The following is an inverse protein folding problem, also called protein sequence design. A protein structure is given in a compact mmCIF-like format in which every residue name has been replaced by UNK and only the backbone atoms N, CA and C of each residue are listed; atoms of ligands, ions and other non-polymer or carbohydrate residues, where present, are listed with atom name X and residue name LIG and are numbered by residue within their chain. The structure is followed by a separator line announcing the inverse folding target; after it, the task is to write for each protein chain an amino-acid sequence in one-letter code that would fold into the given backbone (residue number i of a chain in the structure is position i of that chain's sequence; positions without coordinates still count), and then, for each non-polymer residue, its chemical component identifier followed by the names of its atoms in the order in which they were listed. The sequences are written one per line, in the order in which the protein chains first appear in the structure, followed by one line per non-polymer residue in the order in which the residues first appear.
data_IF_469734823407
#
_entry.id   IF_469734823407
#
_cell.length_a   1.000
_cell.length_b   1.000
_cell.length_c   1.000
_cell.angle_alpha   90.00
_cell.angle_beta   90.00
_cell.angle_gamma   90.00
#
_symmetry.space_group_name_H-M   'P 1'
#
loop_
_entity.id
_entity.type
_entity.pdbx_description
1 polymer ?
#
# COMPACT_ATOMS: atom_id res chain seq x y z
N UNK A 1 9.73 -14.19 12.34
CA UNK A 1 10.42 -13.14 12.96
C UNK A 1 9.26 -11.77 12.87
N UNK A 2 9.08 -11.35 11.67
CA UNK A 2 7.52 -10.62 11.68
C UNK A 2 6.48 -10.87 12.33
N UNK A 3 6.07 -12.08 12.34
CA UNK A 3 5.20 -12.17 13.23
C UNK A 3 5.19 -13.33 14.53
N UNK A 4 6.10 -12.66 15.08
CA UNK A 4 6.49 -13.61 16.61
C UNK A 4 5.59 -12.31 17.52
N UNK A 5 4.95 -13.92 18.13
CA UNK A 5 4.11 -13.66 19.41
C UNK A 5 4.63 -12.88 21.10
N UNK A 6 5.96 -12.94 20.57
CA UNK A 6 6.65 -12.47 21.55
C UNK A 6 6.91 -10.91 21.67
N UNK A 7 7.45 -10.27 19.99
CA UNK A 7 7.60 -9.06 19.58
C UNK A 7 6.25 -8.35 19.46
N UNK A 8 5.32 -8.68 18.47
CA UNK A 8 4.02 -8.01 18.57
C UNK A 8 3.17 -8.95 19.16
N UNK A 9 2.65 -8.15 19.65
CA UNK A 9 1.33 -8.32 20.33
C UNK A 9 0.17 -8.18 18.59
N UNK A 10 -0.76 -9.25 18.47
CA UNK A 10 -1.40 -9.67 17.86
C UNK A 10 -0.41 -9.42 16.13
N UNK A 11 0.25 -10.36 16.18
CA UNK A 11 1.21 -10.50 14.88
C UNK A 11 0.69 -10.40 13.98
N UNK A 12 -0.59 -10.83 13.15
CA UNK A 12 -1.38 -10.91 12.19
C UNK A 12 -2.35 -9.68 11.79
N UNK A 13 -2.74 -9.03 12.79
CA UNK A 13 -3.59 -7.64 12.78
C UNK A 13 -2.71 -6.84 12.10
N UNK A 14 -2.94 -5.91 11.05
CA UNK A 14 -2.25 -4.60 10.67
C UNK A 14 -2.92 -3.42 11.26
N UNK A 15 -1.63 -3.32 12.40
CA UNK A 15 -2.11 -2.05 13.43
C UNK A 15 -0.82 -1.27 12.89
N UNK A 16 -0.77 -0.19 12.06
CA UNK A 16 -0.14 1.42 12.19
C UNK A 16 0.12 1.73 13.27
N UNK A 17 -0.13 2.06 14.08
CA UNK A 17 -0.57 2.31 15.51
C UNK A 17 0.89 1.90 16.34
N UNK A 18 1.54 1.20 15.87
CA UNK A 18 2.67 -0.04 16.73
C UNK A 18 3.80 0.81 16.22
N UNK A 19 4.26 1.64 15.14
CA UNK A 19 4.95 2.40 15.02
C UNK A 19 4.92 3.85 15.13
N UNK A 20 4.59 4.23 16.52
CA UNK A 20 4.92 5.60 16.74
C UNK A 20 6.41 6.14 17.15
N UNK A 21 6.60 7.24 16.81
CA UNK A 21 7.64 7.91 17.18
C UNK A 21 7.90 7.94 18.44
N UNK A 22 7.64 7.18 19.37
CA UNK A 22 8.37 6.98 20.57
C UNK A 22 9.65 5.89 21.00
N UNK A 23 10.16 5.66 21.98
CA UNK A 23 10.73 4.59 21.86
C UNK A 23 10.64 3.02 21.56
N UNK A 24 9.29 2.64 21.68
CA UNK A 24 9.19 1.74 21.61
C UNK A 24 8.78 1.07 19.94
N UNK A 25 7.87 2.40 19.47
CA UNK A 25 7.74 1.98 18.26
C UNK A 25 8.84 2.49 17.58
N UNK A 26 10.03 3.04 17.71
CA UNK A 26 11.25 3.45 17.45
C UNK A 26 12.18 2.01 17.03
N UNK A 27 11.86 1.63 18.04
CA UNK A 27 12.54 0.13 18.68
C UNK A 27 12.37 -0.92 17.71
N UNK A 28 10.52 -1.22 17.41
CA UNK A 28 9.97 -1.92 16.76
C UNK A 28 10.44 -1.83 15.11
N UNK A 29 10.76 -0.31 14.91
CA UNK A 29 11.07 -0.06 13.74
C UNK A 29 11.98 -0.49 13.35
N UNK A 30 13.03 0.12 13.65
CA UNK A 30 14.68 -0.98 13.44
C UNK A 30 14.65 -2.10 13.38
N UNK A 31 14.05 -2.99 13.98
CA UNK A 31 13.64 -4.43 14.09
C UNK A 31 13.31 -5.02 12.63
N UNK A 32 11.92 -4.10 12.17
CA UNK A 32 11.47 -4.35 10.76
C UNK A 32 12.41 -4.38 9.88
N UNK A 33 12.86 -3.03 9.85
CA UNK A 33 13.94 -2.56 8.91
C UNK A 33 15.09 -3.87 8.94
N UNK A 34 15.64 -4.21 10.10
CA UNK A 34 16.98 -5.48 9.73
C UNK A 34 16.30 -6.89 9.34
N UNK A 35 14.47 -6.71 9.80
CA UNK A 35 14.15 -8.25 9.33
C UNK A 35 14.01 -8.05 7.34
N UNK A 36 13.52 -6.81 7.35
CA UNK A 36 12.73 -6.57 5.58
C UNK A 36 14.40 -6.76 4.87
N UNK A 37 15.55 -5.99 5.42
CA UNK A 37 16.48 -5.72 4.70
C UNK A 37 17.97 -6.62 4.96
N UNK A 38 17.84 -7.21 5.82
CA UNK A 38 18.90 -7.97 6.44
C UNK A 38 19.67 -7.42 7.05
N UNK A 39 20.74 -7.76 8.05
CA UNK A 39 21.37 -7.58 8.63
C UNK A 39 23.13 -7.75 8.84
N UNK A 40 24.11 -6.86 9.24
CA UNK A 40 25.61 -7.24 8.81
C UNK A 40 26.04 -7.04 7.58
N UNK A 41 27.09 -7.57 7.28
CA UNK A 41 27.79 -7.18 5.70
C UNK A 41 26.98 -7.26 4.41
N UNK A 42 26.00 -8.31 4.77
CA UNK A 42 25.18 -8.51 3.54
C UNK A 42 23.71 -7.70 3.64
N UNK A 43 23.31 -6.73 4.43
CA UNK A 43 22.34 -5.75 4.40
C UNK A 43 22.17 -5.44 2.86
N UNK A 44 21.06 -5.64 2.85
CA UNK A 44 20.26 -4.59 1.01
C UNK A 44 21.14 -3.45 1.48
N UNK A 45 22.15 -3.28 0.47
CA UNK A 45 22.82 -1.99 0.09
C UNK A 45 21.30 -0.94 -0.94
N UNK A 46 20.47 -1.73 -1.37
CA UNK A 46 19.30 -0.62 -1.91
C UNK A 46 18.21 0.07 -0.52
N UNK A 47 18.86 -0.37 0.55
CA UNK A 47 17.72 -0.19 1.87
C UNK A 47 17.27 1.30 1.99
N UNK A 48 17.94 2.39 1.63
CA UNK A 48 17.82 3.64 1.52
C UNK A 48 16.90 4.34 0.53
N UNK A 49 17.37 3.57 -0.45
CA UNK A 49 16.32 4.34 -2.18
C UNK A 49 15.10 3.56 -1.82
N UNK A 50 14.81 2.30 -1.45
CA UNK A 50 13.52 1.40 -2.04
C UNK A 50 13.36 2.01 -0.37
N UNK A 51 13.24 2.49 0.93
CA UNK A 51 12.65 3.14 2.02
C UNK A 51 12.25 4.76 1.18
N UNK A 52 13.24 5.59 0.50
CA UNK A 52 12.81 6.88 0.11
C UNK A 52 11.47 6.66 -1.21
N UNK A 53 11.56 5.90 -1.80
CA UNK A 53 10.91 5.72 -3.14
C UNK A 53 9.96 5.15 -2.64
N UNK A 54 9.38 4.49 -1.56
CA UNK A 54 8.45 3.78 -1.25
C UNK A 54 7.82 4.90 -1.11
N UNK A 55 8.25 5.56 0.47
CA UNK A 55 7.71 6.61 0.62
C UNK A 55 6.99 7.89 0.32
N UNK A 56 7.51 8.19 -1.39
CA UNK A 56 7.69 9.08 -2.02
C UNK A 56 6.09 8.52 -3.12
N UNK A 57 6.43 7.28 -3.37
CA UNK A 57 5.13 6.72 -4.59
C UNK A 57 3.80 6.73 -3.37
N UNK A 58 4.25 6.06 -2.10
CA UNK A 58 2.60 6.10 -0.98
C UNK A 58 2.19 7.29 -1.16
N UNK A 59 2.67 8.35 -0.67
CA UNK A 59 2.34 10.34 -0.10
C UNK A 59 1.94 10.31 -1.34
N UNK A 60 2.51 10.60 -2.84
CA UNK A 60 1.56 11.09 -4.01
C UNK A 60 0.42 10.44 -4.18
N UNK A 61 0.68 8.81 -4.42
CA UNK A 61 -0.49 8.30 -4.87
C UNK A 61 -1.47 8.40 -3.66
N UNK A 62 -1.57 8.86 -2.25
CA UNK A 62 -2.58 8.92 -1.71
C UNK A 62 -3.20 10.75 -1.72
N UNK A 63 -1.91 11.63 -1.62
CA UNK A 63 -2.31 12.66 -2.59
C UNK A 63 -3.11 12.76 -3.32
N UNK A 64 -3.08 12.19 -4.86
CA UNK A 64 -3.94 12.27 -5.88
C UNK A 64 -5.13 11.53 -5.97
N UNK A 65 -4.87 10.34 -5.15
CA UNK A 65 -6.45 9.63 -5.35
C UNK A 65 -6.78 9.34 -4.01
N UNK A 66 -7.71 8.55 -4.21
CA UNK A 66 -8.58 7.70 -2.98
C UNK A 66 -8.97 6.77 -3.52
N UNK A 67 -8.06 5.45 -3.05
CA UNK A 67 -8.31 3.85 -3.17
C UNK A 67 -9.61 3.25 -2.54
N UNK A 68 -10.47 2.50 -3.21
CA UNK A 68 -11.52 2.06 -2.33
C UNK A 68 -11.69 0.75 -2.59
N UNK A 69 -12.11 -0.28 -1.92
CA UNK A 69 -12.87 -1.43 -2.28
C UNK A 69 -13.80 -1.35 -3.40
N UNK A 70 -13.74 -2.38 -4.15
CA UNK A 70 -14.64 -2.82 -5.48
C UNK A 70 -16.01 -3.46 -4.17
N UNK A 71 -17.14 -2.09 -5.01
CA UNK A 71 -18.03 -2.40 -4.60
C UNK A 71 -19.18 -1.57 -3.63
N UNK A 72 -20.36 -1.37 -3.91
CA UNK A 72 -21.34 0.05 -3.79
C UNK A 72 -21.24 -0.26 -2.39
N UNK A 73 -20.44 -1.10 -0.65
CA UNK A 73 -20.74 -0.83 -0.01
C UNK A 73 -20.13 0.42 1.32
N UNK A 74 -19.22 0.90 0.51
CA UNK A 74 -18.64 2.33 1.16
C UNK A 74 -19.25 3.17 1.33
N UNK A 75 -20.52 3.79 0.17
CA UNK A 75 -21.48 4.53 0.32
C UNK A 75 -22.65 4.41 1.81
N UNK A 76 -22.57 2.85 2.32
CA UNK A 76 -23.55 2.69 3.30
C UNK A 76 -23.09 2.48 4.15
N UNK A 77 -21.53 3.07 4.80
CA UNK A 77 -21.49 3.24 6.28
C UNK A 77 -21.12 1.45 7.20
N UNK A 78 -21.50 0.49 5.95
CA UNK A 78 -21.16 -0.82 6.39
C UNK A 78 -19.66 -1.20 6.24
N UNK A 79 -19.23 -1.99 6.91
CA UNK A 79 -17.82 -2.59 7.21
C UNK A 79 -17.33 -2.32 5.60
N UNK A 80 -16.12 -1.44 5.26
CA UNK A 80 -15.33 -2.59 4.02
C UNK A 80 -15.09 -3.69 4.15
N UNK A 81 -15.90 -4.79 2.87
CA UNK A 81 -15.06 -5.57 2.96
C UNK A 81 -13.59 -5.71 2.25
N UNK A 82 -12.36 -6.25 2.90
CA UNK A 82 -11.41 -6.23 2.68
C UNK A 82 -11.06 -7.38 2.06
N UNK A 83 -11.02 -7.43 0.50
CA UNK A 83 -10.55 -8.67 -0.29
C UNK A 83 -9.62 -9.46 0.25
N UNK A 84 -10.05 -10.35 0.09
CA UNK A 84 -9.44 -11.82 0.91
C UNK A 84 -7.90 -11.95 0.57
N UNK A 85 -6.75 -11.73 0.94
CA UNK A 85 -5.17 -11.63 0.33
C UNK A 85 -4.73 -12.95 -0.03
N UNK A 86 -5.00 -13.34 -0.80
CA UNK A 86 -4.22 -14.68 -1.52
C UNK A 86 -3.26 -14.58 -2.58
N UNK A 87 -2.35 -15.38 -1.47
CA UNK A 87 -0.89 -14.99 -2.40
C UNK A 87 -0.45 -16.14 -3.74
N UNK A 88 -0.06 -15.70 -4.91
CA UNK A 88 1.05 -16.54 -5.68
C UNK A 88 1.87 -17.59 -5.27
N UNK A 89 1.85 -18.62 -5.50
CA UNK A 89 3.26 -19.58 -5.50
C UNK A 89 4.40 -19.28 -5.72
N UNK A 90 5.29 -19.21 -5.24
CA UNK A 90 6.73 -18.29 -5.68
C UNK A 90 7.55 -18.21 -4.91
N UNK A 91 8.85 -17.98 -5.18
CA UNK A 91 10.04 -17.61 -4.06
C UNK A 91 9.23 -16.08 -3.35
N UNK A 92 8.62 -15.16 -3.98
CA UNK A 92 8.65 -14.02 -3.13
C UNK A 92 6.99 -13.84 -2.79
N UNK A 93 6.18 -13.53 -1.79
CA UNK A 93 4.98 -13.14 -1.86
C UNK A 93 4.53 -12.20 -3.00
N UNK A 94 3.91 -12.86 -3.67
CA UNK A 94 3.00 -11.98 -4.39
C UNK A 94 1.90 -11.99 -4.62
N UNK A 95 1.17 -10.76 -4.24
CA UNK A 95 -0.33 -10.97 -4.29
C UNK A 95 -1.20 -11.40 -5.90
N UNK A 96 -2.39 -12.58 -5.76
CA UNK A 96 -3.14 -12.49 -6.44
C UNK A 96 -3.83 -11.36 -6.86
N UNK A 97 -4.57 -11.17 -8.08
CA UNK A 97 -5.53 -10.01 -8.94
C UNK A 97 -6.11 -9.69 -7.96
N UNK A 98 -6.50 -8.60 -7.56
CA UNK A 98 -7.74 -8.26 -6.29
C UNK A 98 -8.47 -7.14 -7.41
N UNK A 99 -9.80 -6.98 -7.14
CA UNK A 99 -9.87 -5.34 -7.87
C UNK A 99 -10.44 -4.43 -6.95
N UNK A 100 -10.04 -2.91 -7.14
CA UNK A 100 -10.21 -1.91 -6.68
C UNK A 100 -10.54 -0.63 -7.33
N UNK A 101 -11.16 -0.09 -6.63
CA UNK A 101 -11.56 1.38 -7.54
C UNK A 101 -10.63 2.30 -6.68
N UNK A 102 -10.09 3.46 -8.05
CA UNK A 102 -9.12 3.99 -7.65
C UNK A 102 -9.34 5.51 -8.66
N UNK A 103 -9.40 6.77 -8.07
CA UNK A 103 -10.23 7.76 -8.59
C UNK A 103 -9.49 8.86 -8.23
N UNK A 104 -9.30 9.50 -8.96
CA UNK A 104 -8.98 11.24 -8.34
C UNK A 104 -9.48 12.19 -7.00
N UNK A 105 -8.31 12.13 -5.99
CA UNK A 105 -8.72 12.74 -5.03
C UNK A 105 -9.57 13.71 -4.53
N UNK A 106 -9.44 14.59 -5.69
CA UNK A 106 -10.20 15.81 -5.96
C UNK A 106 -10.41 16.76 -7.09
N UNK A 107 -10.49 17.94 -7.39
CA UNK A 107 -10.75 18.39 -8.95
C UNK A 107 -9.30 19.11 -9.05
N UNK A 108 -8.64 19.25 -8.09
CA UNK A 108 -7.04 19.47 -8.56
C UNK A 108 -6.05 17.88 -9.41
N UNK A 109 -6.11 17.14 -8.58
CA UNK A 109 -5.61 16.12 -8.65
C UNK A 109 -6.13 15.67 -10.59
N UNK A 110 -7.73 15.49 -10.36
CA UNK A 110 -8.16 15.59 -11.52
C UNK A 110 -7.68 16.02 -12.95
N UNK A 111 -7.58 17.18 -13.14
CA UNK A 111 -7.48 18.22 -13.58
C UNK A 111 -5.57 18.65 -14.16
N UNK A 112 -4.37 17.97 -12.97
CA UNK A 112 -3.49 17.79 -13.13
C UNK A 112 -3.30 16.09 -13.81
N UNK A 113 -3.78 15.10 -13.72
CA UNK A 113 -4.09 13.83 -14.60
C UNK A 113 -4.09 13.95 -16.17
N UNK A 114 -5.21 15.00 -16.41
CA UNK A 114 -6.02 15.49 -17.28
C UNK A 114 -4.66 16.12 -18.08
N UNK A 115 -3.63 16.91 -17.52
CA UNK A 115 -2.42 17.78 -18.59
C UNK A 115 -1.44 16.44 -18.67
N UNK A 116 -1.07 15.50 -17.83
CA UNK A 116 -0.18 14.69 -17.89
C UNK A 116 -0.18 13.53 -18.87
N UNK A 117 -1.01 12.77 -19.21
CA UNK A 117 -2.18 11.62 -19.97
C UNK A 117 -1.68 12.21 -21.36
N UNK A 118 -1.09 11.66 -22.10
CA UNK A 118 -0.78 12.36 -23.97
C UNK A 118 -2.66 11.93 -24.07
N UNK A 119 -3.35 12.57 -24.50
CA UNK A 119 -4.27 12.08 -25.44
C UNK A 119 -4.09 10.48 -26.06
N UNK A 120 -3.32 9.79 -26.58
CA UNK A 120 -3.22 8.89 -27.52
C UNK A 120 -3.00 7.49 -26.60
N UNK A 121 -4.03 6.86 -25.75
CA UNK A 121 -4.07 5.12 -25.21
C UNK A 121 -5.66 4.67 -25.73
N UNK A 122 -5.56 4.23 -26.98
CA UNK A 122 -7.49 3.78 -26.60
C UNK A 122 -7.63 2.46 -25.75
N UNK A 123 -6.91 1.89 -24.90
CA UNK A 123 -6.54 0.78 -24.50
C UNK A 123 -6.74 0.58 -22.82
N UNK A 124 -6.81 2.00 -22.40
CA UNK A 124 -7.03 2.57 -20.58
C UNK A 124 -8.36 2.53 -20.77
N UNK A 125 -9.67 2.06 -21.00
CA UNK A 125 -10.82 1.60 -20.47
C UNK A 125 -10.98 1.87 -19.47
N UNK A 126 -10.64 2.85 -18.50
CA UNK A 126 -11.71 2.84 -17.24
C UNK A 126 -13.17 2.77 -18.00
N UNK A 127 -13.68 1.76 -17.93
CA UNK A 127 -15.23 1.28 -17.65
C UNK A 127 -15.78 2.29 -16.85
N UNK A 128 -15.86 3.57 -17.58
CA UNK A 128 -16.99 4.55 -17.07
C UNK A 128 -18.42 4.09 -17.44
N UNK A 129 -18.86 3.68 -16.75
CA UNK A 129 -20.75 3.27 -16.80
C UNK A 129 -21.09 2.08 -17.88
N UNK A 130 -21.59 0.99 -17.11
CA UNK A 130 -22.90 0.59 -17.93
C UNK A 130 -23.93 0.99 -16.30
N UNK A 131 -24.75 1.61 -16.87
CA UNK A 131 -26.22 2.71 -16.23
C UNK A 131 -26.47 2.30 -14.72
#
# INVERSE_FOLDING_TARGET
MLHDHERFEDPDIFKPARYTPDEEGAELTRFVYAAAFGFGRRTCPGRNFATASMWIIIATVLAAFDILPDGDKIDSGEGVDVPSLQYETGALPRLSSFKCRVQPRDTMSNDLLKKMVPRSSPNLRCNSHDM
#
